data_IF_669281088637
#
_entry.id   IF_669281088637
#
_cell.length_a   1.000
_cell.length_b   1.000
_cell.length_c   1.000
_cell.angle_alpha   90.00
_cell.angle_beta   90.00
_cell.angle_gamma   90.00
#
_symmetry.space_group_name_H-M   'P 1'
#
loop_
_entity.id
_entity.type
_entity.pdbx_description
1 polymer ?
#
# COMPACT_ATOMS: atom_id res chain seq x y z
N UNK A 1 4.83 -0.36 -14.42
CA UNK A 1 5.59 -0.59 -13.19
C UNK A 1 4.71 -1.43 -12.63
N UNK A 2 5.13 -2.60 -11.88
CA UNK A 2 4.95 -3.84 -11.14
C UNK A 2 4.67 -2.76 -9.71
N UNK A 3 3.72 -3.55 -9.06
CA UNK A 3 3.34 -3.10 -7.79
C UNK A 3 2.51 -4.13 -7.28
N UNK A 4 2.83 -4.72 -5.94
CA UNK A 4 2.80 -4.82 -4.42
C UNK A 4 2.35 -4.58 -3.94
N UNK A 5 0.86 -5.10 -3.61
CA UNK A 5 0.38 -4.41 -2.56
C UNK A 5 -0.38 -5.51 -1.44
N UNK A 6 -0.10 -5.08 -0.18
CA UNK A 6 -0.27 -5.95 0.83
C UNK A 6 -1.48 -5.16 1.85
N UNK A 7 -2.56 -5.90 2.24
CA UNK A 7 -3.45 -5.32 2.93
C UNK A 7 -3.22 -5.98 4.16
N UNK A 8 -2.89 -5.27 5.57
CA UNK A 8 -2.99 -5.64 6.48
C UNK A 8 -3.89 -5.40 7.38
N UNK A 9 -4.07 -5.97 8.59
CA UNK A 9 -4.86 -5.07 10.04
C UNK A 9 -3.25 -4.94 10.76
N UNK A 10 -4.06 -4.31 11.87
CA UNK A 10 -3.06 -3.84 12.56
C UNK A 10 -2.05 -4.83 13.35
N UNK A 11 -2.54 -5.87 13.90
CA UNK A 11 -1.39 -7.29 14.32
C UNK A 11 -0.68 -7.46 12.95
N UNK A 12 -1.06 -8.01 12.16
CA UNK A 12 -0.04 -8.71 10.78
C UNK A 12 0.84 -7.26 10.29
N UNK A 13 0.47 -6.06 10.56
CA UNK A 13 1.31 -5.09 10.04
C UNK A 13 2.71 -4.91 11.24
N UNK A 14 2.23 -4.65 12.73
CA UNK A 14 3.06 -4.55 13.49
C UNK A 14 4.11 -5.97 13.88
N UNK A 15 3.59 -7.17 13.49
CA UNK A 15 4.25 -8.12 13.21
C UNK A 15 4.78 -8.36 12.05
N UNK A 16 5.24 -7.88 10.97
CA UNK A 16 5.74 -7.93 9.51
C UNK A 16 5.08 -9.06 8.92
N UNK A 17 4.07 -9.53 9.21
CA UNK A 17 3.75 -10.40 8.80
C UNK A 17 2.20 -9.72 7.20
N UNK A 18 2.68 -10.91 6.33
CA UNK A 18 1.49 -10.34 4.94
C UNK A 18 0.29 -10.84 5.51
N UNK A 19 -0.97 -10.10 4.48
CA UNK A 19 -2.28 -9.68 5.38
C UNK A 19 -2.83 -10.57 3.86
N UNK A 20 -3.07 -9.96 3.04
CA UNK A 20 -4.10 -9.87 1.57
C UNK A 20 -2.90 -9.42 0.57
N UNK A 21 -2.25 -9.68 -0.24
CA UNK A 21 -1.33 -9.73 -1.33
C UNK A 21 -2.04 -9.39 -2.89
N UNK A 22 -2.13 -8.57 -3.57
CA UNK A 22 -2.33 -8.05 -4.88
C UNK A 22 -0.86 -7.91 -5.76
N UNK A 23 -1.02 -8.09 -6.80
CA UNK A 23 0.38 -7.63 -7.66
C UNK A 23 -0.29 -7.30 -8.64
N UNK A 24 -0.15 -5.86 -9.54
CA UNK A 24 -0.56 -5.68 -10.56
C UNK A 24 0.36 -4.48 -11.21
N UNK A 25 0.15 -4.45 -12.48
CA UNK A 25 1.33 -3.67 -13.72
C UNK A 25 0.71 -2.49 -13.76
N UNK A 26 0.82 -0.91 -13.24
CA UNK A 26 0.53 0.07 -13.28
C UNK A 26 1.18 0.87 -14.27
N UNK A 27 0.65 1.94 -14.74
CA UNK A 27 1.48 2.90 -16.01
C UNK A 27 1.22 3.87 -14.05
N UNK A 28 2.15 4.83 -14.87
CA UNK A 28 2.88 5.93 -13.25
C UNK A 28 2.12 6.88 -13.27
N UNK A 29 0.85 7.33 -14.13
CA UNK A 29 -0.35 7.72 -13.85
C UNK A 29 -1.23 7.21 -12.79
N UNK A 30 -1.35 6.26 -13.36
CA UNK A 30 -2.04 5.55 -12.35
C UNK A 30 -1.50 5.20 -10.99
N UNK A 31 -0.46 4.96 -10.79
CA UNK A 31 0.31 5.00 -9.07
C UNK A 31 0.21 6.11 -8.68
N UNK A 32 0.38 7.27 -8.96
CA UNK A 32 0.35 8.80 -8.81
C UNK A 32 -0.64 9.03 -8.36
N UNK A 33 -2.07 8.47 -9.02
CA UNK A 33 -3.25 8.67 -8.94
C UNK A 33 -3.81 7.79 -7.28
N UNK A 34 -2.65 6.46 -7.32
CA UNK A 34 -3.38 5.54 -6.30
C UNK A 34 -2.66 6.03 -4.96
N UNK A 35 -1.74 7.00 -5.28
CA UNK A 35 -0.77 7.51 -3.73
C UNK A 35 -1.60 8.89 -3.18
N UNK A 36 -1.91 9.51 -4.39
CA UNK A 36 -3.06 10.72 -3.88
C UNK A 36 -4.42 10.10 -3.72
N UNK A 37 -4.42 9.34 -4.00
CA UNK A 37 -5.97 8.87 -2.96
C UNK A 37 -6.06 8.17 -1.61
N UNK A 38 -4.59 7.73 -1.51
CA UNK A 38 -3.98 6.66 -0.29
C UNK A 38 -3.44 8.10 0.62
N UNK A 39 -3.35 9.55 0.34
CA UNK A 39 -2.48 10.21 1.07
C UNK A 39 -1.14 9.71 1.13
N UNK A 40 -0.77 9.29 0.42
CA UNK A 40 0.96 8.87 0.23
C UNK A 40 1.89 9.85 -0.14
N UNK A 41 3.01 10.05 0.64
CA UNK A 41 3.65 11.14 -0.12
C UNK A 41 4.57 9.98 -1.03
N UNK A 42 5.69 10.85 -2.11
CA UNK A 42 6.79 9.93 -2.90
C UNK A 42 7.99 9.80 -2.03
N UNK A 43 8.09 10.55 -1.22
CA UNK A 43 9.85 10.38 -0.37
C UNK A 43 9.76 8.80 0.17
N UNK A 44 8.72 7.88 0.48
CA UNK A 44 8.48 6.31 0.88
C UNK A 44 9.35 5.17 -0.20
N UNK A 45 9.82 5.91 -1.51
CA UNK A 45 10.28 5.15 -2.56
C UNK A 45 11.07 4.22 -1.70
N UNK A 46 10.94 2.78 -2.69
CA UNK A 46 9.95 2.16 -3.43
C UNK A 46 8.58 1.64 -2.04
N UNK A 47 8.92 1.58 -0.70
CA UNK A 47 7.88 1.27 -0.15
C UNK A 47 7.07 1.66 0.38
N UNK A 48 5.42 2.15 0.32
CA UNK A 48 4.55 3.26 0.55
C UNK A 48 4.39 2.51 1.41
N UNK A 49 3.28 3.15 2.94
CA UNK A 49 2.63 2.56 3.82
C UNK A 49 1.66 3.65 3.99
N UNK A 50 0.37 3.22 3.55
CA UNK A 50 -0.86 3.90 4.19
C UNK A 50 -1.38 3.74 4.97
N UNK A 51 -2.14 4.36 6.03
CA UNK A 51 -3.17 3.73 7.31
C UNK A 51 -4.34 4.45 6.86
N UNK A 52 -5.50 3.58 6.63
CA UNK A 52 -6.54 3.67 6.32
C UNK A 52 -7.98 3.49 8.07
N UNK A 53 -9.03 3.75 8.11
CA UNK A 53 -9.67 3.47 8.60
C UNK A 53 -10.94 2.69 8.22
N UNK A 54 -11.86 1.80 8.43
CA UNK A 54 -12.88 1.56 8.03
C UNK A 54 -13.93 2.72 8.96
N UNK A 55 -15.10 2.33 8.24
CA UNK A 55 -16.53 2.93 9.18
C UNK A 55 -16.95 2.44 10.56
N UNK A 56 -16.20 1.15 10.70
CA UNK A 56 -15.92 0.57 12.11
C UNK A 56 -15.05 1.11 13.12
N UNK A 57 -14.46 2.15 12.67
CA UNK A 57 -13.05 2.64 13.17
C UNK A 57 -12.50 1.41 13.64
N UNK A 58 -12.49 0.54 12.40
CA UNK A 58 -10.71 -0.71 12.47
C UNK A 58 -9.64 0.01 11.37
N UNK A 59 -8.34 0.03 12.17
CA UNK A 59 -7.54 0.34 11.43
C UNK A 59 -6.76 -0.52 10.54
N UNK A 60 -6.94 -0.35 9.44
CA UNK A 60 -5.85 -1.16 8.19
C UNK A 60 -4.68 -0.40 7.95
N UNK A 61 -3.66 -1.42 7.15
CA UNK A 61 -2.68 -0.70 6.52
C UNK A 61 -2.41 -1.29 5.28
N UNK A 62 -2.04 -0.84 4.11
CA UNK A 62 -1.78 -0.58 2.85
C UNK A 62 -0.59 -0.09 2.32
N UNK A 63 0.71 -1.25 2.65
CA UNK A 63 1.45 -1.51 1.94
C UNK A 63 1.64 -1.93 0.70
N UNK A 64 2.57 -0.76 -0.16
CA UNK A 64 2.90 -0.90 -1.46
C UNK A 64 4.07 -0.78 -1.46
N UNK A 65 4.95 -2.02 -2.16
CA UNK A 65 5.70 -2.20 -3.21
C UNK A 65 6.39 -1.82 -4.57
N UNK A 66 7.20 -1.07 -4.78
CA UNK A 66 7.41 -1.08 -6.17
C UNK A 66 8.83 -2.18 -6.70
N UNK A 67 8.65 -2.54 -7.61
CA UNK A 67 9.38 -3.62 -8.46
C UNK A 67 9.92 -2.88 -9.77
N UNK A 68 10.87 -2.97 -10.07
CA UNK A 68 11.50 -2.48 -11.37
C UNK A 68 12.01 -3.97 -12.19
N UNK A 69 11.13 -4.12 -12.90
CA UNK A 69 11.36 -5.27 -13.65
C UNK A 69 11.91 -5.24 -15.22
#
# INVERSE_FOLDING_TARGET
>A
MHIIIDFKNAEEYENEQHGIIFEEDLTENEFDHLLDTLDCYIEDYPNYHCRVRNDADQEFFICLTVENR
#
